data_IF_910443892715
#
_entry.id   IF_910443892715
#
_cell.length_a   1.000
_cell.length_b   1.000
_cell.length_c   1.000
_cell.angle_alpha   90.00
_cell.angle_beta   90.00
_cell.angle_gamma   90.00
#
_symmetry.space_group_name_H-M   'P 1'
#
loop_
_entity.id
_entity.type
_entity.pdbx_description
1 polymer ?
#
# COMPACT_ATOMS: atom_id res chain seq x y z
N UNK A 1 -38.63 -3.08 44.10
CA UNK A 1 -38.81 -2.31 42.84
C UNK A 1 -37.42 -2.85 42.26
N UNK A 2 -37.40 -3.52 41.07
CA UNK A 2 -36.59 -3.73 40.87
C UNK A 2 -35.78 -3.11 39.40
N UNK A 3 -34.89 -2.33 39.60
CA UNK A 3 -34.85 -1.55 38.08
C UNK A 3 -33.52 -2.54 37.43
N UNK A 4 -33.94 -2.90 36.29
CA UNK A 4 -33.31 -3.45 35.51
C UNK A 4 -32.46 -2.35 34.50
N UNK A 5 -31.26 -2.33 34.72
CA UNK A 5 -30.51 -1.37 33.94
C UNK A 5 -30.27 -1.87 32.92
N UNK A 6 -30.93 -1.45 31.72
CA UNK A 6 -30.57 -2.32 30.29
C UNK A 6 -29.34 -1.56 29.40
N UNK A 7 -27.98 -2.23 29.37
CA UNK A 7 -27.31 -1.76 29.04
C UNK A 7 -27.20 -2.23 27.80
N UNK A 8 -27.42 -1.66 26.98
CA UNK A 8 -27.46 -1.98 25.20
C UNK A 8 -25.87 -1.56 25.04
N UNK A 9 -25.21 -2.78 24.87
CA UNK A 9 -23.40 -2.73 24.28
C UNK A 9 -23.76 -2.67 22.80
N UNK A 10 -23.18 -1.50 22.58
CA UNK A 10 -22.94 -1.12 21.27
C UNK A 10 -21.82 -1.66 20.71
N UNK A 11 -22.02 -2.48 19.70
CA UNK A 11 -20.58 -3.47 19.33
C UNK A 11 -20.19 -2.84 17.86
N UNK A 12 -19.37 -1.30 18.28
CA UNK A 12 -18.37 -0.48 16.72
C UNK A 12 -18.25 -1.31 16.18
N UNK A 13 -18.61 -1.24 14.77
CA UNK A 13 -18.41 -2.10 14.09
C UNK A 13 -17.01 -1.58 13.10
N UNK A 14 -15.83 -1.56 13.92
CA UNK A 14 -14.10 -1.32 13.38
C UNK A 14 -13.72 -2.42 13.20
N UNK A 15 -14.31 -2.94 11.72
CA UNK A 15 -13.37 -4.02 10.99
C UNK A 15 -13.54 -2.90 9.21
N UNK A 16 -12.90 -1.66 9.47
CA UNK A 16 -12.47 -1.38 8.30
C UNK A 16 -11.20 -2.09 7.66
N UNK A 17 -11.28 -2.90 6.96
CA UNK A 17 -10.37 -4.15 6.49
C UNK A 17 -10.29 -2.86 5.07
N UNK A 18 -9.48 -2.40 4.68
CA UNK A 18 -9.19 -1.60 3.36
C UNK A 18 -9.08 -2.52 2.21
N UNK A 19 -9.68 -2.44 1.41
CA UNK A 19 -9.71 -3.70 0.14
C UNK A 19 -8.00 -3.13 -0.73
N UNK A 20 -7.49 -4.05 -1.40
CA UNK A 20 -6.61 -3.96 -2.48
C UNK A 20 -7.36 -3.42 -3.56
N UNK A 21 -6.93 -2.21 -4.41
CA UNK A 21 -7.94 -1.63 -5.39
C UNK A 21 -6.55 -1.89 -6.88
N UNK A 22 -7.23 -1.29 -7.69
CA UNK A 22 -6.75 -0.72 -9.01
C UNK A 22 -6.85 0.53 -9.23
N UNK A 23 -6.01 1.05 -10.80
CA UNK A 23 -6.75 2.71 -11.46
C UNK A 23 -8.42 2.25 -11.63
N UNK A 24 -8.60 1.11 -12.36
CA UNK A 24 -9.99 0.93 -12.65
C UNK A 24 -11.44 1.24 -11.25
N UNK A 25 -10.71 0.32 -9.67
CA UNK A 25 -11.95 0.44 -9.01
C UNK A 25 -11.32 1.59 -7.95
N UNK A 26 -10.16 1.88 -7.66
CA UNK A 26 -9.47 3.48 -6.87
C UNK A 26 -10.56 4.60 -7.39
N UNK A 27 -10.72 5.57 -6.21
CA UNK A 27 -11.31 6.70 -6.76
C UNK A 27 -10.91 7.69 -7.44
N UNK A 28 -11.25 7.98 -8.41
CA UNK A 28 -10.50 9.07 -9.32
C UNK A 28 -9.62 10.32 -8.33
N UNK A 29 -10.54 10.80 -6.79
CA UNK A 29 -10.16 11.75 -6.30
C UNK A 29 -8.50 11.35 -5.49
N UNK A 30 -8.68 10.01 -5.33
CA UNK A 30 -7.29 9.75 -4.95
C UNK A 30 -6.59 8.89 -5.26
N UNK A 31 -6.92 8.79 -6.88
CA UNK A 31 -5.66 8.85 -8.23
C UNK A 31 -5.11 10.25 -8.43
N UNK A 32 -5.56 11.69 -8.37
CA UNK A 32 -5.46 12.49 -8.69
C UNK A 32 -4.26 13.06 -7.52
N UNK A 33 -4.70 12.63 -6.08
CA UNK A 33 -4.23 13.00 -4.74
C UNK A 33 -2.91 12.04 -4.70
N UNK A 34 -2.48 11.25 -5.20
CA UNK A 34 -1.33 10.38 -5.25
C UNK A 34 -0.40 11.12 -6.56
N UNK A 35 -1.16 11.35 -7.75
CA UNK A 35 -0.28 12.45 -8.77
C UNK A 35 0.11 13.68 -8.23
N UNK A 36 -0.62 14.26 -7.07
CA UNK A 36 -0.33 15.61 -6.84
C UNK A 36 0.70 15.33 -5.36
N UNK A 37 1.00 14.34 -5.02
CA UNK A 37 1.98 13.83 -4.13
C UNK A 37 3.23 13.63 -5.20
N UNK A 38 3.68 13.45 -6.62
CA UNK A 38 4.42 12.99 -7.39
C UNK A 38 4.75 11.42 -7.12
N UNK A 39 3.79 10.93 -7.40
CA UNK A 39 4.52 9.50 -7.08
C UNK A 39 3.42 8.72 -8.19
N UNK A 40 2.50 9.13 -9.32
CA UNK A 40 2.00 8.70 -10.15
C UNK A 40 2.41 9.49 -11.51
N UNK A 41 2.38 9.52 -12.73
CA UNK A 41 2.29 10.14 -13.82
C UNK A 41 0.97 9.46 -14.59
N UNK A 42 0.33 11.00 -15.31
CA UNK A 42 -0.66 10.92 -16.25
C UNK A 42 -1.09 9.31 -17.05
N UNK A 43 0.38 9.03 -17.90
CA UNK A 43 0.21 7.86 -18.36
C UNK A 43 0.49 6.18 -17.31
N UNK A 44 0.34 6.33 -16.45
CA UNK A 44 1.25 5.62 -15.57
C UNK A 44 -0.40 4.62 -14.99
N UNK A 45 0.02 3.40 -14.72
CA UNK A 45 -1.85 2.24 -14.28
C UNK A 45 -0.80 1.92 -13.27
N UNK A 46 -1.91 1.83 -12.23
CA UNK A 46 -1.56 1.36 -11.12
C UNK A 46 -2.63 0.39 -11.30
N UNK A 47 -1.78 -1.28 -10.67
CA UNK A 47 -2.11 -2.68 -10.99
C UNK A 47 -2.59 -3.25 -9.30
N UNK A 48 -2.00 -2.45 -8.56
CA UNK A 48 -2.33 -2.93 -6.81
C UNK A 48 -2.19 -1.89 -6.23
N UNK A 49 -3.04 -1.60 -5.09
CA UNK A 49 -3.27 -0.48 -4.41
C UNK A 49 -3.87 -0.94 -3.15
N UNK A 50 -3.19 -0.75 -1.84
CA UNK A 50 -3.48 -0.54 -0.87
C UNK A 50 -3.06 0.24 0.53
N UNK A 51 -4.21 0.99 1.12
CA UNK A 51 -4.07 2.11 2.45
C UNK A 51 -4.64 0.96 3.61
N UNK A 52 -3.32 1.33 4.78
CA UNK A 52 -2.77 1.46 6.22
C UNK A 52 -4.13 2.02 6.59
N UNK A 53 -4.25 3.19 6.11
CA UNK A 53 -5.65 4.26 7.16
C UNK A 53 -6.65 4.84 5.70
N UNK A 54 -6.40 5.79 5.93
CA UNK A 54 -7.01 6.88 4.64
C UNK A 54 -5.95 6.83 3.55
N UNK A 55 -6.42 6.96 2.38
CA UNK A 55 -6.01 7.21 0.91
C UNK A 55 -5.35 8.45 1.04
N UNK A 56 -5.96 9.60 1.67
CA UNK A 56 -4.99 10.74 2.01
C UNK A 56 -3.94 10.71 3.02
N UNK A 57 -3.55 9.61 3.57
CA UNK A 57 -2.67 9.78 4.45
C UNK A 57 -1.94 8.93 4.11
N UNK A 58 -2.38 7.25 3.66
CA UNK A 58 -1.29 6.39 3.71
C UNK A 58 -1.74 5.31 2.71
N UNK A 59 -0.48 5.00 1.64
CA UNK A 59 -0.82 4.30 0.71
C UNK A 59 0.70 3.59 -0.10
N UNK A 60 0.13 2.45 -0.39
CA UNK A 60 1.26 1.42 -0.90
C UNK A 60 0.87 0.53 -2.14
N UNK A 61 1.26 1.20 -3.37
CA UNK A 61 0.95 0.49 -5.17
C UNK A 61 2.57 0.29 -5.58
N UNK A 62 2.33 -0.71 -6.58
CA UNK A 62 3.22 -1.09 -7.62
C UNK A 62 2.41 -0.43 -9.14
N UNK A 63 2.62 -0.04 -9.96
CA UNK A 63 2.50 0.37 -11.34
C UNK A 63 2.86 -0.41 -12.50
N UNK A 64 2.83 -0.31 -13.63
CA UNK A 64 3.36 -0.44 -14.99
C UNK A 64 4.76 0.05 -15.09
N UNK A 65 5.19 1.08 -13.97
CA UNK A 65 6.52 1.41 -14.11
C UNK A 65 7.47 2.00 -12.37
N UNK A 66 6.51 1.68 -11.64
CA UNK A 66 7.55 1.63 -10.56
C UNK A 66 6.80 1.14 -9.28
N UNK A 67 7.78 0.91 -7.86
CA UNK A 67 6.88 0.66 -6.31
C UNK A 67 6.90 1.95 -5.56
N UNK A 68 6.26 2.05 -5.11
CA UNK A 68 5.90 3.48 -3.91
C UNK A 68 4.58 3.21 -2.88
N UNK A 69 5.27 3.94 -1.47
CA UNK A 69 4.57 4.07 -0.38
C UNK A 69 4.82 5.13 -0.34
N UNK A 70 3.69 5.73 0.64
CA UNK A 70 3.35 7.07 1.50
C UNK A 70 3.06 6.85 2.52
N UNK A 71 3.35 7.78 3.44
CA UNK A 71 2.46 8.21 4.58
C UNK A 71 2.65 9.88 5.00
N UNK A 72 1.14 10.33 4.70
CA UNK A 72 1.59 11.65 5.21
C UNK A 72 0.60 12.22 6.61
N UNK A 73 1.61 12.71 7.08
CA UNK A 73 1.08 13.36 8.53
C UNK A 73 0.24 14.73 8.78
N UNK A 74 -1.07 14.71 8.40
CA UNK A 74 -1.49 15.73 8.41
C UNK A 74 -1.42 16.85 9.37
N UNK A 75 -1.15 16.32 10.56
CA UNK A 75 -0.35 17.41 11.77
C UNK A 75 0.92 18.11 11.60
N UNK A 76 1.77 17.52 10.84
CA UNK A 76 3.24 18.04 10.47
C UNK A 76 3.79 17.25 9.44
N UNK A 77 3.79 18.12 8.35
CA UNK A 77 4.33 17.99 7.10
C UNK A 77 6.14 17.23 6.96
N UNK A 78 6.70 17.74 8.22
CA UNK A 78 7.95 17.67 8.38
C UNK A 78 8.01 16.04 8.56
N UNK A 79 7.11 15.34 8.94
CA UNK A 79 7.14 13.96 9.16
C UNK A 79 6.72 12.94 8.02
N UNK A 80 6.00 13.56 7.04
CA UNK A 80 5.65 13.25 5.71
C UNK A 80 7.22 12.11 4.81
N UNK A 81 6.62 10.96 4.64
CA UNK A 81 7.29 9.74 4.08
C UNK A 81 6.83 9.98 2.49
N UNK A 82 7.69 9.92 1.83
CA UNK A 82 7.35 9.43 0.62
C UNK A 82 8.36 8.56 -0.01
N UNK A 83 7.99 7.32 -0.38
CA UNK A 83 9.73 6.38 -1.01
C UNK A 83 8.77 5.51 -2.39
N UNK A 84 9.62 5.56 -3.16
CA UNK A 84 9.38 4.84 -4.66
C UNK A 84 10.87 4.62 -5.06
N UNK A 85 10.48 3.43 -6.09
CA UNK A 85 11.77 3.18 -6.89
C UNK A 85 11.14 2.54 -8.30
N UNK A 86 11.91 2.85 -9.52
CA UNK A 86 11.57 3.11 -10.58
C UNK A 86 12.36 1.40 -11.03
N UNK A 87 11.49 0.53 -11.55
CA UNK A 87 11.66 -1.02 -11.73
C UNK A 87 13.55 -0.98 -11.82
N UNK A 88 14.09 -0.15 -12.96
CA UNK A 88 15.52 -0.29 -13.10
C UNK A 88 16.27 -0.08 -11.58
N UNK A 89 15.69 0.81 -10.79
CA UNK A 89 16.64 1.23 -9.35
C UNK A 89 16.25 -0.02 -8.52
N UNK A 90 15.89 -0.89 -8.91
CA UNK A 90 15.37 -1.93 -7.75
C UNK A 90 16.41 -3.02 -8.17
N UNK A 91 17.27 -3.53 -6.99
CA UNK A 91 18.17 -4.98 -6.89
C UNK A 91 17.48 -6.11 -6.53
N UNK A 92 16.79 -5.46 -5.43
CA UNK A 92 16.20 -6.53 -4.37
C UNK A 92 14.39 -6.49 -3.99
N UNK A 93 13.30 -7.47 -3.86
CA UNK A 93 12.05 -7.61 -3.62
C UNK A 93 12.44 -8.72 -2.77
N UNK A 94 12.31 -8.80 -1.42
CA UNK A 94 11.73 -9.61 -0.49
C UNK A 94 10.36 -9.75 -0.16
N UNK A 95 9.83 -10.78 -0.19
CA UNK A 95 8.21 -10.48 0.40
C UNK A 95 8.35 -11.12 1.65
N UNK A 96 7.96 -10.58 3.00
CA UNK A 96 7.21 -11.13 4.25
C UNK A 96 5.66 -11.34 4.32
N UNK A 97 5.37 -12.54 4.27
CA UNK A 97 3.85 -13.33 3.90
C UNK A 97 3.92 -13.17 5.63
N UNK A 98 3.92 -13.64 6.53
CA UNK A 98 4.36 -13.91 8.01
C UNK A 98 5.01 -12.79 8.88
N UNK A 99 4.28 -11.87 8.93
CA UNK A 99 4.84 -10.72 10.10
C UNK A 99 4.64 -10.48 11.56
N UNK A 100 3.88 -11.72 11.67
CA UNK A 100 3.11 -11.57 13.35
C UNK A 100 2.15 -10.98 13.62
N UNK A 101 1.45 -11.35 14.01
CA UNK A 101 -0.26 -11.44 14.64
C UNK A 101 -0.41 -9.81 14.84
N UNK A 102 0.48 -8.85 15.02
CA UNK A 102 0.61 -7.25 15.33
C UNK A 102 0.78 -6.53 14.07
N UNK A 103 1.49 -7.12 12.88
CA UNK A 103 1.85 -6.85 11.78
C UNK A 103 1.18 -7.24 10.39
N UNK A 104 0.96 -6.22 9.26
CA UNK A 104 0.73 -6.23 8.25
C UNK A 104 1.70 -6.89 7.64
N UNK A 105 1.31 -8.13 6.30
CA UNK A 105 2.50 -8.60 5.52
C UNK A 105 2.80 -7.75 4.57
N UNK A 106 4.60 -7.50 4.34
CA UNK A 106 5.04 -6.39 3.43
C UNK A 106 6.26 -7.16 2.57
N UNK A 107 6.52 -6.20 1.14
CA UNK A 107 7.27 -6.55 0.39
C UNK A 107 8.58 -5.44 0.87
N UNK A 108 9.49 -5.91 1.02
CA UNK A 108 10.96 -4.66 1.25
C UNK A 108 11.77 -4.89 -0.04
N UNK A 109 11.61 -3.47 -0.57
CA UNK A 109 12.17 -2.93 -1.81
C UNK A 109 12.92 -2.45 -1.61
N UNK A 110 14.75 -3.03 -2.24
CA UNK A 110 16.03 -2.30 -1.77
C UNK A 110 16.11 -1.40 -3.66
N UNK A 111 16.95 -0.57 -3.10
CA UNK A 111 17.69 -0.26 -4.39
C UNK A 111 18.66 -0.11 -4.56
N UNK A 112 19.07 0.38 -5.81
CA UNK A 112 21.05 0.38 -6.10
C UNK A 112 21.74 1.07 -5.20
N UNK A 113 21.47 2.16 -4.56
CA UNK A 113 21.80 3.36 -3.57
C UNK A 113 21.39 2.64 -2.33
N UNK A 114 21.63 1.09 -1.83
CA UNK A 114 21.05 0.24 -0.58
C UNK A 114 20.01 1.04 0.14
N UNK A 115 19.38 1.52 -0.44
CA UNK A 115 18.26 2.16 0.13
C UNK A 115 16.77 1.59 0.53
N UNK A 116 16.01 1.59 1.60
CA UNK A 116 15.27 -0.04 1.71
C UNK A 116 13.85 1.47 2.07
N UNK A 117 12.66 0.35 1.69
CA UNK A 117 11.18 0.95 2.08
C UNK A 117 10.76 -0.25 1.91
N UNK A 118 9.30 -0.28 2.37
CA UNK A 118 8.23 -1.39 3.16
C UNK A 118 7.52 -0.85 2.09
N UNK A 119 6.40 -1.96 1.56
CA UNK A 119 5.55 -1.84 1.09
C UNK A 119 4.30 -2.71 1.60
N UNK A 120 3.43 -2.28 2.50
CA UNK A 120 2.73 -3.01 3.64
C UNK A 120 1.18 -3.63 2.41
N UNK A 121 1.04 -4.16 2.59
CA UNK A 121 -0.72 -5.35 2.16
C UNK A 121 -1.19 -5.82 3.24
N UNK A 122 -2.55 -5.70 3.43
CA UNK A 122 -3.52 -6.49 4.21
C UNK A 122 -5.00 -7.33 3.80
N UNK A 123 -4.84 -8.01 3.83
CA UNK A 123 -6.21 -8.77 3.15
C UNK A 123 -6.59 -10.45 3.40
N UNK A 124 -7.08 -10.99 2.85
CA UNK A 124 -6.78 -12.69 2.40
C UNK A 124 -5.61 -13.14 1.55
N UNK A 125 -5.33 -14.54 2.42
CA UNK A 125 -4.12 -14.71 2.13
C UNK A 125 -3.89 -14.52 0.32
N UNK A 126 -4.59 -15.08 -0.30
CA UNK A 126 -5.00 -14.33 -1.98
C UNK A 126 -4.79 -13.26 -2.24
N UNK A 127 -5.61 -12.83 -2.18
CA UNK A 127 -5.30 -11.17 -2.32
C UNK A 127 -3.96 -10.89 -1.82
N UNK A 128 -3.04 -10.71 -0.59
CA UNK A 128 -1.73 -10.77 -0.52
C UNK A 128 -0.46 -10.73 -1.52
N UNK A 129 -1.01 -12.62 -1.83
CA UNK A 129 -0.36 -13.38 -2.53
C UNK A 129 -0.80 -12.72 -4.45
N UNK A 130 -1.28 -12.10 -4.25
CA UNK A 130 -1.54 -12.00 -5.97
C UNK A 130 -0.98 -10.37 -6.03
N UNK A 131 -1.38 -9.74 -4.96
CA UNK A 131 -0.23 -8.23 -4.93
C UNK A 131 1.23 -8.16 -4.68
N UNK A 132 1.90 -9.25 -4.39
CA UNK A 132 3.22 -9.38 -4.49
C UNK A 132 3.38 -9.85 -5.72
N UNK A 133 3.14 -10.99 -5.72
CA UNK A 133 3.54 -11.82 -7.30
C UNK A 133 3.23 -10.70 -8.44
N UNK A 134 2.32 -9.71 -8.38
CA UNK A 134 2.00 -8.97 -9.40
C UNK A 134 3.00 -7.69 -9.78
N UNK A 135 3.39 -7.58 -8.60
CA UNK A 135 4.62 -6.64 -8.21
C UNK A 135 5.62 -7.49 -8.71
N UNK A 136 6.11 -8.49 -8.13
CA UNK A 136 7.32 -9.42 -8.51
C UNK A 136 7.59 -9.44 -10.10
N UNK A 137 6.30 -9.94 -10.48
CA UNK A 137 5.84 -9.95 -12.36
C UNK A 137 6.59 -9.17 -13.17
N UNK A 138 6.37 -7.20 -12.37
CA UNK A 138 6.45 -6.49 -13.24
C UNK A 138 7.58 -6.04 -13.36
N UNK A 139 8.03 -6.30 -11.66
CA UNK A 139 9.63 -6.23 -11.26
C UNK A 139 10.72 -6.71 -12.33
N UNK A 140 10.29 -8.32 -13.00
CA UNK A 140 11.33 -8.95 -13.60
C UNK A 140 10.88 -8.84 -15.25
N UNK A 141 9.36 -8.41 -15.15
CA UNK A 141 9.65 -8.17 -16.77
C UNK A 141 10.29 -7.39 -16.96
N UNK A 142 10.23 -6.04 -16.13
CA UNK A 142 11.31 -4.86 -17.02
C UNK A 142 12.81 -5.06 -16.74
N UNK A 143 12.91 -6.08 -15.84
CA UNK A 143 14.69 -6.71 -15.51
C UNK A 143 14.95 -7.24 -16.73
N UNK A 144 14.37 -8.18 -17.43
CA UNK A 144 14.49 -8.74 -18.71
C UNK A 144 14.23 -8.25 -19.95
N UNK A 145 13.86 -6.98 -20.23
CA UNK A 145 13.51 -5.94 -21.39
C UNK A 145 14.63 -5.06 -21.48
N UNK A 146 15.98 -5.01 -20.34
CA UNK A 146 16.91 -3.93 -20.18
C UNK A 146 18.23 -4.59 -20.35
#
# INVERSE_FOLDING_TARGET
MRNYFNITIVFFSLISCNKIENSETLDKKDIEYIKSLKLLENDETIYGFYSEYKNSVAGNFFTNRRIASYWIDERNSKRNKVKFAYYSEIIKIDTIYNAGVTYSPYMLVTKDNDSIFKVSVDGKKEEIKAFFEGALSEWKKKKSSL
#
